data_IF_722318385935
#
_entry.id   IF_722318385935
#
_cell.length_a   1.000
_cell.length_b   1.000
_cell.length_c   1.000
_cell.angle_alpha   90.00
_cell.angle_beta   90.00
_cell.angle_gamma   90.00
#
_symmetry.space_group_name_H-M   'P 1'
#
loop_
_entity.id
_entity.type
_entity.pdbx_description
1 polymer ?
#
# COMPACT_ATOMS: atom_id res chain seq x y z
N UNK A 1 14.85 16.67 -16.78
CA UNK A 1 13.25 15.95 -16.51
C UNK A 1 13.26 15.63 -14.89
N UNK A 2 12.66 16.49 -13.85
CA UNK A 2 12.70 15.61 -12.62
C UNK A 2 11.07 15.17 -12.28
N UNK A 3 12.20 13.43 -11.93
CA UNK A 3 10.69 13.07 -12.56
C UNK A 3 9.47 12.99 -11.45
N UNK A 4 7.60 12.96 -11.95
CA UNK A 4 7.23 13.25 -11.08
C UNK A 4 7.25 12.08 -9.57
N UNK A 5 7.01 11.99 -8.28
CA UNK A 5 7.01 11.01 -7.68
C UNK A 5 5.63 10.03 -7.95
N UNK A 6 6.34 8.78 -7.88
CA UNK A 6 5.32 7.64 -8.16
C UNK A 6 4.29 7.49 -6.83
N UNK A 7 3.24 7.28 -6.96
CA UNK A 7 2.39 6.29 -5.91
C UNK A 7 2.29 5.19 -6.28
N UNK A 8 2.74 4.68 -5.38
CA UNK A 8 2.39 2.57 -5.32
C UNK A 8 1.26 2.15 -4.58
N UNK A 9 0.57 1.64 -5.06
CA UNK A 9 -0.02 0.73 -4.06
C UNK A 9 0.29 -0.74 -3.80
N UNK A 10 -0.02 -1.30 -2.87
CA UNK A 10 0.53 -2.13 -2.24
C UNK A 10 0.13 -2.96 -1.41
N UNK A 11 -0.66 -4.12 -1.87
CA UNK A 11 -1.60 -4.93 -1.27
C UNK A 11 -1.69 -6.29 -1.42
N UNK A 12 -2.10 -6.90 -0.34
CA UNK A 12 -2.08 -8.76 -0.10
C UNK A 12 -3.99 -8.92 -0.37
N UNK A 13 -3.84 -9.64 -1.14
CA UNK A 13 -5.23 -10.00 -2.07
C UNK A 13 -5.36 -11.38 -1.90
N UNK A 14 -6.73 -11.57 -1.60
CA UNK A 14 -6.86 -13.51 -2.60
C UNK A 14 -7.19 -13.20 -3.18
N UNK A 15 -7.61 -14.25 -3.89
CA UNK A 15 -8.03 -14.59 -5.40
C UNK A 15 -8.80 -13.46 -6.09
N UNK A 16 -10.14 -13.67 -4.97
CA UNK A 16 -11.74 -12.88 -5.42
C UNK A 16 -11.34 -11.72 -4.52
N UNK A 17 -10.01 -10.53 -4.39
CA UNK A 17 -10.09 -9.56 -4.55
C UNK A 17 -10.15 -8.70 -2.99
N UNK A 18 -10.09 -10.03 -1.93
CA UNK A 18 -10.16 -9.54 -0.76
C UNK A 18 -8.77 -9.11 0.58
N UNK A 19 -9.13 -7.73 0.20
CA UNK A 19 -7.76 -6.83 1.24
C UNK A 19 -7.94 -6.87 2.21
N UNK A 20 -8.92 -7.15 3.19
CA UNK A 20 -9.31 -6.75 4.67
C UNK A 20 -8.68 -8.14 5.38
N UNK A 21 -8.20 -7.96 6.79
CA UNK A 21 -7.53 -9.28 7.23
C UNK A 21 -6.76 -9.85 6.42
N UNK A 22 -5.35 -9.63 5.84
CA UNK A 22 -4.55 -10.65 5.10
C UNK A 22 -4.31 -11.41 5.70
N UNK A 23 -4.39 -11.82 6.85
CA UNK A 23 -3.51 -12.83 7.90
C UNK A 23 -5.02 -14.18 7.56
N UNK A 24 -5.89 -14.15 7.48
CA UNK A 24 -6.82 -14.58 6.96
C UNK A 24 -6.77 -15.50 5.59
N UNK A 25 -6.19 -14.97 4.83
CA UNK A 25 -5.34 -15.66 3.85
C UNK A 25 -4.10 -15.67 3.56
N UNK A 26 -3.21 -15.15 4.11
CA UNK A 26 -1.57 -15.21 3.73
C UNK A 26 -0.91 -15.78 4.71
N UNK A 27 -0.76 -17.06 4.69
CA UNK A 27 -0.37 -18.26 5.73
C UNK A 27 1.44 -18.64 5.44
N UNK A 28 1.51 -19.06 4.40
CA UNK A 28 3.22 -19.58 3.67
C UNK A 28 3.61 -18.47 3.21
N UNK A 29 4.20 -17.45 4.18
CA UNK A 29 5.50 -16.49 3.31
C UNK A 29 6.56 -16.86 3.46
N UNK A 30 7.08 -16.84 1.96
CA UNK A 30 8.46 -17.27 1.65
C UNK A 30 9.33 -16.05 1.10
N UNK A 31 10.64 -16.84 0.77
CA UNK A 31 11.40 -15.90 0.33
C UNK A 31 11.51 -14.59 -0.55
N UNK A 32 10.77 -15.30 -1.63
CA UNK A 32 10.49 -14.31 -2.80
C UNK A 32 9.24 -13.09 -2.45
N UNK A 33 8.40 -13.77 -1.75
CA UNK A 33 7.33 -12.46 -1.15
C UNK A 33 8.29 -11.36 -0.59
N UNK A 34 9.15 -11.60 0.62
CA UNK A 34 9.73 -10.90 1.32
C UNK A 34 10.84 -10.03 0.61
N UNK A 35 11.55 -11.22 -0.70
CA UNK A 35 12.37 -10.08 -1.46
C UNK A 35 11.84 -9.01 -2.22
N UNK A 36 10.10 -9.39 -2.65
CA UNK A 36 9.32 -8.73 -3.27
C UNK A 36 9.16 -7.41 -2.85
N UNK A 37 8.83 -7.58 -1.13
CA UNK A 37 8.38 -6.26 -0.46
C UNK A 37 9.61 -5.39 -0.25
N UNK A 38 10.41 -5.98 0.12
CA UNK A 38 11.92 -5.22 -0.04
C UNK A 38 12.56 -4.74 -1.21
N UNK A 39 11.84 -5.46 -2.17
CA UNK A 39 12.06 -4.13 -3.66
C UNK A 39 10.77 -3.35 -3.18
N UNK A 40 10.14 -3.33 -3.60
CA UNK A 40 8.63 -2.80 -3.40
C UNK A 40 8.92 -0.70 -2.43
N UNK A 41 9.47 -1.45 -1.18
CA UNK A 41 9.44 -0.02 0.13
C UNK A 41 11.05 0.37 -0.43
N UNK A 42 11.93 -0.53 -0.94
CA UNK A 42 13.68 0.42 -1.32
C UNK A 42 13.40 1.82 -1.88
N UNK A 43 12.23 2.07 -2.40
CA UNK A 43 12.28 3.27 -3.68
C UNK A 43 11.05 4.08 -2.40
N UNK A 44 10.67 3.86 -1.85
CA UNK A 44 9.53 4.59 -0.72
C UNK A 44 10.14 5.45 0.68
N UNK A 45 10.42 6.44 0.44
CA UNK A 45 10.41 7.93 0.87
C UNK A 45 9.14 8.42 2.11
N UNK A 46 8.26 8.04 1.95
CA UNK A 46 7.00 8.65 2.56
C UNK A 46 5.67 7.53 2.03
N UNK A 47 4.61 7.21 2.94
CA UNK A 47 3.53 6.38 3.01
C UNK A 47 2.47 7.13 3.64
N UNK A 48 1.62 6.90 2.71
CA UNK A 48 -0.38 7.25 3.16
C UNK A 48 -0.96 6.14 4.00
N UNK A 49 -1.15 6.37 5.29
CA UNK A 49 -1.89 5.76 5.83
C UNK A 49 -3.30 6.11 6.14
N UNK A 50 -4.82 5.10 5.79
CA UNK A 50 -6.05 5.84 6.35
C UNK A 50 -5.99 5.32 8.22
N UNK A 51 -7.05 6.24 8.61
CA UNK A 51 -6.88 6.12 10.35
C UNK A 51 -6.87 4.88 10.94
N UNK A 52 -7.97 3.96 10.35
CA UNK A 52 -7.54 2.23 11.02
C UNK A 52 -6.64 1.92 11.11
N UNK A 53 -5.56 1.95 9.89
CA UNK A 53 -4.72 1.04 9.80
C UNK A 53 -3.51 1.86 10.40
N UNK A 54 -3.74 3.18 10.67
CA UNK A 54 -2.40 3.64 11.79
C UNK A 54 -2.43 3.21 13.04
N UNK A 55 -4.38 3.81 13.50
CA UNK A 55 -4.28 3.12 14.69
C UNK A 55 -3.84 1.38 15.28
N UNK A 56 -4.30 0.75 14.54
CA UNK A 56 -3.25 -0.78 14.24
C UNK A 56 -1.88 -0.63 13.88
N UNK A 57 -1.25 -0.32 13.10
CA UNK A 57 0.08 -0.33 12.81
C UNK A 57 0.95 0.08 13.66
N UNK A 58 0.16 1.59 14.72
CA UNK A 58 1.00 2.74 15.65
C UNK A 58 1.29 1.30 16.94
N UNK A 59 0.22 0.34 16.97
CA UNK A 59 0.26 -0.47 17.95
C UNK A 59 1.61 -1.45 18.27
N UNK A 60 0.95 -2.24 16.50
CA UNK A 60 2.18 -3.20 16.01
C UNK A 60 3.67 -3.32 15.86
N UNK A 61 3.58 -2.26 15.01
CA UNK A 61 4.79 -2.30 14.04
C UNK A 61 6.50 -1.63 14.96
N UNK A 62 6.24 -0.65 16.10
CA UNK A 62 6.64 -0.41 16.75
C UNK A 62 7.53 -1.46 17.73
N UNK A 63 6.99 -2.22 18.50
CA UNK A 63 7.17 -3.31 18.68
C UNK A 63 7.53 -5.22 17.78
N UNK A 64 7.68 -4.61 16.32
CA UNK A 64 7.89 -5.54 15.33
C UNK A 64 9.18 -5.90 15.24
N UNK A 65 9.54 -7.18 15.48
CA UNK A 65 10.81 -7.54 14.51
C UNK A 65 10.87 -8.36 13.17
N UNK A 66 9.68 -8.27 12.54
CA UNK A 66 9.62 -8.67 11.46
C UNK A 66 10.38 -7.59 10.15
N UNK A 67 11.68 -8.14 9.74
CA UNK A 67 11.83 -7.34 9.01
C UNK A 67 11.99 -7.73 7.48
N UNK A 68 11.95 -6.67 6.16
CA UNK A 68 12.47 -5.55 6.66
C UNK A 68 11.29 -5.14 6.85
N UNK A 69 10.28 -5.04 6.96
CA UNK A 69 9.09 -3.92 7.26
C UNK A 69 9.36 -3.27 8.31
N UNK A 70 9.34 -3.78 9.27
CA UNK A 70 9.32 -2.97 10.28
C UNK A 70 10.47 -1.93 10.88
N UNK A 71 11.98 -1.92 10.39
CA UNK A 71 12.79 -0.59 10.28
C UNK A 71 12.00 -0.06 9.43
N UNK A 72 11.58 -0.09 8.24
CA UNK A 72 11.07 0.83 6.73
C UNK A 72 9.70 0.92 7.59
N UNK A 73 9.01 0.75 8.01
CA UNK A 73 7.83 1.60 8.40
C UNK A 73 7.59 2.44 9.80
N UNK A 74 8.41 2.35 10.49
CA UNK A 74 8.80 2.76 11.64
C UNK A 74 9.69 4.01 11.98
N UNK A 75 10.65 4.31 10.34
CA UNK A 75 11.47 5.18 9.89
C UNK A 75 10.57 6.17 8.80
N UNK A 76 9.89 5.67 8.07
CA UNK A 76 9.67 6.36 7.24
C UNK A 76 8.42 7.50 7.52
N UNK A 77 8.78 8.73 6.37
CA UNK A 77 7.32 9.52 6.87
C UNK A 77 6.12 9.01 6.09
N UNK A 78 4.81 8.81 7.59
CA UNK A 78 3.63 8.82 7.52
C UNK A 78 3.19 9.97 7.49
N UNK A 79 2.10 10.02 6.53
CA UNK A 79 1.03 10.84 6.47
C UNK A 79 -0.46 9.96 6.22
N UNK A 80 -1.27 10.36 7.39
CA UNK A 80 -2.50 10.20 7.76
C UNK A 80 -3.82 10.89 7.22
N UNK A 81 -4.39 10.10 6.57
CA UNK A 81 -5.84 10.41 6.13
C UNK A 81 -6.51 10.75 7.18
N UNK A 82 -7.01 11.10 8.20
CA UNK A 82 -8.52 11.53 9.37
C UNK A 82 -8.52 13.16 9.20
N UNK A 83 -9.84 12.29 9.90
CA UNK A 83 -10.67 14.06 9.75
C UNK A 83 -10.79 14.20 11.32
N UNK A 84 -9.77 13.81 12.17
CA UNK A 84 -9.74 13.63 13.58
C UNK A 84 -8.32 13.46 14.19
N UNK A 85 -7.71 13.98 15.65
CA UNK A 85 -7.00 14.05 15.88
C UNK A 85 -6.43 12.32 16.33
N UNK A 86 -5.23 12.23 15.92
CA UNK A 86 -4.44 10.97 15.90
C UNK A 86 -4.38 10.30 17.39
N UNK A 87 -4.84 9.78 18.08
CA UNK A 87 -5.68 8.96 19.28
C UNK A 87 -3.82 8.29 20.10
N UNK A 88 -2.22 7.88 19.20
CA UNK A 88 -1.66 7.37 19.33
C UNK A 88 -0.36 7.80 18.83
N UNK A 89 0.70 8.22 19.59
CA UNK A 89 1.98 8.79 18.28
C UNK A 89 2.72 7.47 17.74
N UNK A 90 3.21 7.84 16.90
CA UNK A 90 4.44 7.01 16.15
C UNK A 90 5.05 7.81 15.45
N UNK A 91 6.38 7.24 15.87
CA UNK A 91 7.36 8.48 15.02
C UNK A 91 6.88 8.32 13.29
N UNK A 92 7.63 9.93 13.37
CA UNK A 92 7.35 10.40 11.67
C UNK A 92 6.11 10.58 11.20
N UNK A 93 4.79 10.60 11.94
CA UNK A 93 3.62 10.13 11.32
C UNK A 93 3.21 11.70 11.76
N UNK A 94 2.45 12.37 11.04
CA UNK A 94 1.64 13.15 10.92
C UNK A 94 0.34 13.09 10.09
N UNK A 95 -0.67 14.08 10.52
CA UNK A 95 -2.25 14.32 9.87
C UNK A 95 -1.50 14.88 8.72
N UNK A 96 -1.95 14.63 7.32
CA UNK A 96 -2.05 15.23 6.20
C UNK A 96 -3.22 16.02 6.49
N UNK A 97 -2.63 17.61 5.35
CA UNK A 97 -3.23 18.55 5.65
C UNK A 97 -4.36 18.86 4.65
N UNK A 98 -5.37 19.38 4.66
CA UNK A 98 -6.26 19.21 3.70
C UNK A 98 -7.10 17.99 3.23
N UNK A 99 -7.87 17.89 1.90
CA UNK A 99 -8.06 16.60 1.42
C UNK A 99 -6.99 15.84 1.27
N UNK A 100 -7.45 14.27 0.59
CA UNK A 100 -6.65 13.17 0.34
C UNK A 100 -6.28 13.51 -0.92
N UNK A 101 -6.88 13.74 -1.72
CA UNK A 101 -6.47 14.04 -2.96
C UNK A 101 -5.38 14.83 -3.80
N UNK A 102 -6.42 15.83 -3.36
CA UNK A 102 -5.33 17.32 -3.43
C UNK A 102 -3.54 17.32 -2.75
N UNK A 103 -4.18 16.50 -1.16
CA UNK A 103 -2.47 16.23 -0.86
C UNK A 103 -1.74 15.33 -1.78
N UNK A 104 -2.06 14.36 -2.59
CA UNK A 104 -1.04 13.32 -2.80
C UNK A 104 -0.85 13.98 -4.33
N UNK A 105 -1.69 15.23 -4.90
CA UNK A 105 -1.78 15.58 -6.31
C UNK A 105 -0.51 16.38 -5.62
N UNK A 106 -0.49 16.90 -4.80
CA UNK A 106 0.53 18.03 -4.45
C UNK A 106 2.31 17.40 -3.91
N UNK A 107 1.89 16.32 -3.50
CA UNK A 107 2.63 15.81 -2.82
C UNK A 107 4.03 14.88 -4.17
N UNK A 108 3.05 14.75 -5.43
CA UNK A 108 3.70 14.40 -6.62
C UNK A 108 4.63 15.06 -7.08
N UNK A 109 4.24 16.49 -6.88
CA UNK A 109 5.10 17.90 -7.24
C UNK A 109 6.44 17.57 -6.69
N UNK A 110 6.45 17.62 -5.61
CA UNK A 110 7.37 17.51 -4.63
C UNK A 110 8.39 16.69 -5.05
N UNK A 111 10.17 17.00 -4.93
CA UNK A 111 11.17 16.20 -4.77
C UNK A 111 10.90 15.00 -3.77
N UNK A 112 11.55 13.59 -4.44
CA UNK A 112 11.40 12.81 -3.76
C UNK A 112 11.02 11.38 -4.43
N UNK A 113 11.16 10.19 -3.62
CA UNK A 113 11.18 8.81 -4.36
C UNK A 113 10.17 8.45 -4.02
N UNK A 114 9.23 7.42 -3.94
CA UNK A 114 7.67 7.11 -3.93
C UNK A 114 7.58 6.85 -3.42
N UNK A 115 6.00 7.05 -3.44
CA UNK A 115 5.57 6.85 -2.50
C UNK A 115 4.52 5.88 -1.85
N UNK A 116 4.65 5.13 -1.05
CA UNK A 116 3.32 3.91 -0.91
C UNK A 116 2.27 4.28 -0.19
N UNK A 117 1.23 3.53 -0.77
CA UNK A 117 -0.18 3.49 0.40
C UNK A 117 -0.27 1.48 0.32
N UNK A 118 -0.21 1.57 1.98
CA UNK A 118 0.28 0.42 2.24
C UNK A 118 -0.81 -0.27 3.08
N UNK A 119 -2.03 -0.95 2.96
CA UNK A 119 -3.14 -1.93 4.29
C UNK A 119 -4.37 -0.96 4.22
N UNK A 120 -4.06 0.60 3.30
CA UNK A 120 -5.02 1.55 3.76
C UNK A 120 -6.14 1.40 2.71
N UNK A 121 -7.43 0.34 2.53
CA UNK A 121 -8.51 0.02 1.39
C UNK A 121 -8.81 1.24 1.12
N UNK A 122 -9.50 2.33 1.98
CA UNK A 122 -10.54 3.39 1.52
C UNK A 122 -9.79 4.01 0.96
N UNK A 123 -8.24 4.50 1.23
CA UNK A 123 -6.73 5.34 0.59
C UNK A 123 -6.72 5.17 -0.37
N UNK A 124 -6.32 3.58 -0.36
CA UNK A 124 -6.12 2.88 -1.86
C UNK A 124 -7.25 3.28 -3.17
N UNK A 125 -8.47 2.55 -2.65
CA UNK A 125 -9.91 3.09 -3.79
C UNK A 125 -10.18 4.51 -3.99
N UNK A 126 -9.85 5.55 -3.49
CA UNK A 126 -10.04 6.79 -3.56
C UNK A 126 -8.72 7.65 -4.38
N UNK A 127 -7.81 7.01 -4.43
CA UNK A 127 -6.71 7.44 -4.88
C UNK A 127 -6.83 6.90 -6.22
N UNK A 128 -7.19 5.51 -6.20
CA UNK A 128 -7.94 4.73 -7.73
C UNK A 128 -8.59 5.72 -8.77
N UNK A 129 -9.27 6.02 -7.65
CA UNK A 129 -11.06 6.63 -8.85
C UNK A 129 -10.33 8.23 -9.22
N UNK A 130 -9.34 8.57 -8.53
CA UNK A 130 -9.27 9.79 -8.58
C UNK A 130 -7.91 10.21 -9.59
N UNK A 131 -7.79 8.66 -10.42
CA UNK A 131 -6.45 8.37 -11.31
C UNK A 131 -5.21 9.39 -10.71
N UNK A 132 -5.00 9.43 -9.44
CA UNK A 132 -3.80 9.54 -9.31
C UNK A 132 -2.35 8.33 -8.46
N UNK A 133 -3.23 7.01 -8.94
CA UNK A 133 -1.97 6.12 -8.51
C UNK A 133 -1.01 5.67 -9.88
N UNK A 134 -0.22 5.41 -9.68
CA UNK A 134 0.77 5.06 -10.85
C UNK A 134 1.17 3.49 -10.65
N UNK A 135 1.38 3.05 -9.90
CA UNK A 135 1.62 1.23 -9.95
C UNK A 135 0.95 0.59 -8.70
N UNK A 136 0.36 -0.54 -9.51
CA UNK A 136 -0.02 -1.28 -8.68
C UNK A 136 1.03 -2.43 -8.15
N UNK A 137 1.48 -2.88 -6.89
CA UNK A 137 2.12 -3.89 -6.46
C UNK A 137 1.12 -4.92 -5.85
N UNK A 138 0.46 -6.00 -6.23
CA UNK A 138 -0.31 -6.96 -5.72
C UNK A 138 0.82 -8.21 -5.35
N UNK A 139 0.21 -8.76 -3.92
CA UNK A 139 0.67 -10.51 -3.67
C UNK A 139 -0.56 -10.86 -3.71
N UNK A 140 -0.89 -11.77 -4.36
CA UNK A 140 -2.29 -12.40 -4.50
C UNK A 140 -2.37 -14.26 -3.69
N UNK A 141 -2.79 -14.17 -3.15
CA UNK A 141 -2.82 -15.32 -2.50
C UNK A 141 -3.72 -16.27 -2.81
N UNK A 142 -3.24 -17.87 -3.09
CA UNK A 142 -3.92 -19.03 -3.72
C UNK A 142 -4.91 -19.39 -2.66
N UNK A 143 -5.98 -18.63 -2.72
CA UNK A 143 -6.85 -18.86 -1.85
C UNK A 143 -8.43 -18.07 -1.87
N UNK A 144 -9.61 -18.26 -1.81
CA UNK A 144 -10.75 -17.17 -1.91
C UNK A 144 -11.24 -17.55 -0.65
N UNK A 145 -11.13 -15.96 -0.14
CA UNK A 145 -11.39 -15.91 0.77
C UNK A 145 -12.81 -15.64 1.66
N UNK A 146 -13.82 -15.37 0.05
CA UNK A 146 -14.89 -15.70 0.38
C UNK A 146 -15.86 -14.16 1.10
N UNK A 147 -15.28 -13.64 1.94
CA UNK A 147 -15.83 -12.62 2.52
C UNK A 147 -14.89 -11.99 2.57
N UNK A 148 -15.04 -9.96 2.81
CA UNK A 148 -14.52 -9.16 3.40
C UNK A 148 -14.40 -8.37 2.17
N UNK A 149 -14.11 -7.26 2.67
CA UNK A 149 -13.73 -5.68 1.98
C UNK A 149 -12.94 -5.94 0.85
N UNK A 150 -13.10 -6.20 -0.36
CA UNK A 150 -12.33 -6.12 -1.96
C UNK A 150 -12.21 -4.63 -2.18
N UNK A 151 -10.86 -4.70 -2.66
CA UNK A 151 -9.89 -3.58 -2.75
C UNK A 151 -10.62 -2.72 -3.84
N UNK A 152 -10.67 -3.41 -5.21
CA UNK A 152 -11.22 -3.37 -6.62
C UNK A 152 -12.50 -2.59 -6.89
N UNK A 153 -13.61 -3.21 -6.13
CA UNK A 153 -14.95 -2.85 -6.33
C UNK A 153 -15.03 -1.28 -6.41
N UNK A 154 -16.42 -1.03 -7.15
CA UNK A 154 -16.95 0.18 -7.18
C UNK A 154 -16.03 1.46 -8.26
N UNK A 155 -14.56 0.83 -7.97
CA UNK A 155 -14.16 1.40 -9.36
C UNK A 155 -14.20 2.15 -10.61
N UNK A 156 -14.35 3.16 -11.52
CA UNK A 156 -14.09 3.10 -12.90
C UNK A 156 -13.38 1.80 -13.04
N UNK A 157 -13.30 1.88 -14.86
CA UNK A 157 -12.54 0.96 -15.48
C UNK A 157 -11.18 1.97 -15.95
N UNK A 158 -9.97 1.08 -15.35
CA UNK A 158 -8.61 1.61 -15.42
C UNK A 158 -7.94 0.75 -16.31
N UNK A 159 -7.20 1.08 -17.50
CA UNK A 159 -6.40 0.46 -17.70
C UNK A 159 -4.94 0.05 -17.24
N UNK A 160 -4.88 -1.06 -17.46
CA UNK A 160 -3.57 -1.54 -16.57
C UNK A 160 -2.12 -2.39 -17.47
N UNK A 161 -0.82 -1.87 -17.64
CA UNK A 161 -0.07 -2.90 -18.29
C UNK A 161 0.65 -3.63 -17.53
N UNK A 162 0.84 -4.70 -17.40
CA UNK A 162 1.65 -5.33 -17.09
C UNK A 162 3.01 -5.63 -16.70
N UNK A 163 3.74 -5.63 -15.92
CA UNK A 163 5.30 -5.13 -15.99
C UNK A 163 5.82 -5.98 -15.76
N UNK A 164 5.72 -7.21 -15.00
CA UNK A 164 5.88 -7.93 -13.99
C UNK A 164 4.91 -9.20 -13.50
N UNK A 165 5.46 -10.21 -13.97
CA UNK A 165 4.21 -11.59 -13.01
C UNK A 165 4.91 -12.65 -12.73
N UNK A 166 5.25 -13.28 -11.22
CA UNK A 166 5.93 -14.16 -10.54
C UNK A 166 5.36 -14.96 -9.65
N UNK A 167 5.27 -16.30 -9.96
CA UNK A 167 4.74 -17.21 -8.94
C UNK A 167 5.89 -17.61 -7.80
N UNK A 168 5.67 -16.88 -6.75
CA UNK A 168 6.42 -17.91 -5.62
C UNK A 168 6.58 -19.48 -5.49
N UNK A 169 7.29 -19.83 -4.51
CA UNK A 169 7.45 -20.89 -3.96
C UNK A 169 5.99 -21.37 -3.75
N UNK A 170 5.64 -20.61 -2.50
CA UNK A 170 4.36 -21.39 -2.06
C UNK A 170 3.34 -20.89 -3.06
N UNK A 171 3.26 -20.41 -4.36
CA UNK A 171 2.19 -20.53 -5.18
C UNK A 171 1.48 -18.97 -4.98
N UNK A 172 2.01 -17.72 -4.45
CA UNK A 172 1.22 -16.63 -4.42
C UNK A 172 1.90 -16.08 -5.89
N UNK A 173 0.88 -15.20 -6.13
CA UNK A 173 1.08 -14.26 -6.85
C UNK A 173 1.84 -13.07 -7.09
N UNK A 174 2.78 -12.74 -7.65
CA UNK A 174 3.45 -11.49 -7.65
C UNK A 174 3.35 -10.78 -8.60
N UNK A 175 2.50 -9.57 -8.45
CA UNK A 175 2.09 -9.22 -9.70
C UNK A 175 2.69 -7.51 -9.70
N UNK A 176 2.99 -6.66 -10.53
CA UNK A 176 3.22 -5.57 -10.79
C UNK A 176 2.44 -4.40 -11.94
N UNK A 177 1.98 -3.62 -12.08
CA UNK A 177 1.09 -2.97 -13.25
C UNK A 177 1.36 -1.57 -13.21
N UNK A 178 1.30 -0.97 -14.30
CA UNK A 178 1.43 0.33 -14.20
C UNK A 178 0.16 0.98 -14.63
N UNK A 179 -0.62 2.25 -14.24
CA UNK A 179 -1.54 2.32 -14.45
C UNK A 179 -1.12 3.58 -16.40
N UNK A 180 -2.20 2.80 -16.93
CA UNK A 180 -2.15 3.31 -18.17
C UNK A 180 -2.91 4.35 -18.28
N UNK A 181 -2.61 5.90 -18.82
CA UNK A 181 -3.70 7.23 -19.61
C UNK A 181 -3.01 7.50 -20.84
#
# INVERSE_FOLDING_TARGET
VYGVRKIVAYNLLSLDGVAEKPDSFVADWDDAMGANLAAVIATQDAVILGRRSYAEWAQFWPNSQMQPFATFINGVTKYVATSTPLDQDWANATVLDGGLVEFVQDLKQQRGGDVGVHASISVAQALLAADVVDELRFVIAPRIAGRGRRLLDGLPSIRLESTRSEVSPTGYLLVDYRVIR
#
